data_IF_553709578982
#
_entry.id   IF_553709578982
#
_cell.length_a   1.000
_cell.length_b   1.000
_cell.length_c   1.000
_cell.angle_alpha   90.00
_cell.angle_beta   90.00
_cell.angle_gamma   90.00
#
_symmetry.space_group_name_H-M   'P 1'
#
loop_
_entity.id
_entity.type
_entity.pdbx_description
1 polymer ?
#
# COMPACT_ATOMS: atom_id res chain seq x y z
N UNK A 1 26.79 -7.72 57.49
CA UNK A 1 26.80 -7.33 56.41
C UNK A 1 25.91 -7.67 55.43
N UNK A 2 24.52 -7.75 54.39
CA UNK A 2 23.51 -8.42 53.61
C UNK A 2 24.07 -8.42 52.30
N UNK A 3 24.47 -9.60 51.66
CA UNK A 3 24.14 -9.78 50.40
C UNK A 3 23.11 -9.33 49.94
N UNK A 4 22.90 -8.43 48.80
CA UNK A 4 21.85 -8.22 47.74
C UNK A 4 22.30 -8.44 46.72
N UNK A 5 21.39 -9.39 46.41
CA UNK A 5 20.87 -10.38 44.93
C UNK A 5 20.55 -9.16 44.15
N UNK A 6 21.00 -8.76 42.60
CA UNK A 6 20.45 -8.14 41.99
C UNK A 6 20.37 -8.81 40.32
N UNK A 7 19.29 -9.53 39.64
CA UNK A 7 19.62 -10.51 38.79
C UNK A 7 19.35 -9.25 37.42
N UNK A 8 19.54 -9.21 36.34
CA UNK A 8 18.94 -8.65 35.14
C UNK A 8 18.11 -9.16 35.08
N UNK A 9 17.24 -7.76 35.02
CA UNK A 9 15.38 -7.51 34.72
C UNK A 9 15.55 -8.30 33.11
N UNK A 10 14.60 -8.68 33.23
CA UNK A 10 14.05 -9.33 31.89
C UNK A 10 13.60 -8.31 30.90
N UNK A 11 14.85 -8.23 29.90
CA UNK A 11 13.99 -7.31 28.71
C UNK A 11 13.22 -8.13 28.45
N UNK A 12 12.08 -7.64 28.00
CA UNK A 12 10.40 -8.04 27.09
C UNK A 12 11.13 -7.33 26.47
N UNK A 13 11.19 -7.91 25.37
CA UNK A 13 11.17 -8.07 23.91
C UNK A 13 9.98 -7.57 23.52
N UNK A 14 9.51 -6.53 23.23
CA UNK A 14 7.92 -6.75 22.65
C UNK A 14 7.75 -7.57 21.34
N UNK A 15 7.52 -8.75 21.38
CA UNK A 15 7.33 -9.67 20.60
C UNK A 15 6.08 -9.07 19.34
N UNK A 16 6.80 -7.52 19.07
CA UNK A 16 5.34 -7.79 17.79
C UNK A 16 5.92 -8.78 16.36
N UNK A 17 5.63 -10.33 16.77
CA UNK A 17 5.87 -10.63 15.50
C UNK A 17 5.11 -10.15 14.72
N UNK A 18 5.45 -9.60 13.34
CA UNK A 18 5.11 -9.45 12.14
C UNK A 18 3.99 -9.76 11.61
N UNK A 19 3.29 -9.13 11.61
CA UNK A 19 2.12 -9.76 11.49
C UNK A 19 2.06 -9.82 9.94
N UNK A 20 1.75 -11.75 10.03
CA UNK A 20 1.71 -12.45 8.61
C UNK A 20 1.64 -11.57 7.10
N UNK A 21 2.37 -10.93 6.62
CA UNK A 21 2.39 -9.84 5.69
C UNK A 21 2.68 -10.58 4.71
N UNK A 22 1.49 -10.62 3.79
CA UNK A 22 0.87 -11.53 2.38
C UNK A 22 1.69 -10.58 1.62
N UNK A 23 2.64 -11.20 0.89
CA UNK A 23 3.24 -10.32 -0.41
C UNK A 23 1.90 -10.07 -1.34
N UNK A 24 1.37 -8.79 -1.35
CA UNK A 24 0.23 -8.80 -2.08
C UNK A 24 1.04 -7.65 -2.85
N UNK A 25 1.08 -8.11 -4.17
CA UNK A 25 1.84 -7.20 -5.41
C UNK A 25 1.16 -6.32 -5.54
N UNK A 26 0.50 -5.22 -5.53
CA UNK A 26 -0.26 -3.89 -5.47
C UNK A 26 -0.91 -4.13 -4.31
N UNK A 27 -0.59 -2.77 -3.47
CA UNK A 27 -1.27 -2.33 -1.89
C UNK A 27 -1.63 -1.12 -2.06
N UNK A 28 -1.56 -0.04 -2.92
CA UNK A 28 -1.63 0.91 -2.91
C UNK A 28 -2.17 1.04 -4.50
N UNK A 29 -3.62 1.59 -4.37
CA UNK A 29 -4.57 2.44 -5.65
C UNK A 29 -4.48 3.93 -5.68
N UNK A 30 -4.57 4.44 -7.06
CA UNK A 30 -5.54 5.62 -7.36
C UNK A 30 -6.81 5.80 -7.66
N UNK A 31 -7.41 6.09 -7.59
CA UNK A 31 -8.93 6.11 -7.65
C UNK A 31 -8.97 7.82 -8.28
N UNK A 32 -9.08 7.65 -9.41
CA UNK A 32 -9.88 9.19 -10.44
C UNK A 32 -11.46 9.52 -10.57
N UNK A 33 -11.77 10.48 -10.34
CA UNK A 33 -12.95 10.77 -11.27
C UNK A 33 -12.38 11.02 -12.42
N UNK A 34 -13.68 10.58 -13.84
CA UNK A 34 -13.38 10.66 -15.52
C UNK A 34 -13.34 12.20 -15.41
N UNK A 35 -14.46 13.13 -14.89
CA UNK A 35 -14.88 14.69 -15.16
C UNK A 35 -14.61 15.50 -13.99
N UNK A 36 -13.38 15.54 -13.30
CA UNK A 36 -13.57 16.26 -11.87
C UNK A 36 -12.44 15.84 -10.75
N UNK A 37 -13.04 16.08 -9.46
CA UNK A 37 -12.14 15.63 -8.42
C UNK A 37 -12.83 15.35 -7.29
N UNK A 38 -12.13 14.00 -6.27
CA UNK A 38 -12.47 13.84 -5.49
C UNK A 38 -12.87 15.30 -3.98
N UNK A 39 -12.68 16.36 -4.49
CA UNK A 39 -12.31 17.33 -3.71
C UNK A 39 -13.93 18.23 -3.56
N UNK A 40 -14.71 17.68 -4.38
CA UNK A 40 -15.73 18.15 -4.59
C UNK A 40 -17.00 16.89 -3.97
N UNK A 41 -16.48 15.80 -3.35
CA UNK A 41 -16.67 14.48 -2.77
C UNK A 41 -17.02 14.30 -1.74
N UNK A 42 -18.09 14.56 -0.80
CA UNK A 42 -18.03 14.33 0.08
C UNK A 42 -17.35 13.04 0.94
N UNK A 43 -16.76 13.24 1.94
CA UNK A 43 -15.82 12.17 2.71
C UNK A 43 -16.84 11.26 3.03
N UNK A 44 -17.93 11.47 3.80
CA UNK A 44 -18.61 9.97 4.36
C UNK A 44 -19.36 9.45 3.17
N UNK A 45 -19.88 9.91 1.51
CA UNK A 45 -19.93 9.33 0.33
C UNK A 45 -18.73 8.43 0.00
N UNK A 46 -17.89 8.79 0.26
CA UNK A 46 -16.60 7.85 -0.31
C UNK A 46 -15.99 6.86 0.83
N UNK A 47 -16.36 7.20 1.95
CA UNK A 47 -16.27 5.83 3.11
C UNK A 47 -17.58 4.95 3.09
N UNK A 48 -18.64 5.05 2.76
CA UNK A 48 -19.82 4.14 2.27
C UNK A 48 -19.14 3.91 0.83
N UNK A 49 -19.10 4.03 0.30
CA UNK A 49 -19.15 3.64 -1.24
C UNK A 49 -17.53 2.39 -1.29
N UNK A 50 -16.44 2.76 -0.49
CA UNK A 50 -15.29 2.11 -0.45
C UNK A 50 -16.24 0.65 0.61
N UNK A 51 -16.58 0.98 1.92
CA UNK A 51 -17.70 0.21 2.48
C UNK A 51 -18.07 -0.79 2.10
N UNK A 52 -19.13 -0.80 1.20
CA UNK A 52 -20.21 -1.40 0.19
C UNK A 52 -19.24 -2.20 -0.64
N UNK A 53 -18.03 -1.83 -0.74
CA UNK A 53 -18.28 -2.42 -2.53
C UNK A 53 -16.96 -3.22 -1.92
N UNK A 54 -15.79 -2.91 -0.75
CA UNK A 54 -14.16 -3.47 -0.40
C UNK A 54 -14.64 -3.88 0.89
N UNK A 55 -15.62 -3.47 1.76
CA UNK A 55 -14.96 -3.47 3.17
C UNK A 55 -14.62 -2.78 3.87
N UNK A 56 -13.84 -2.74 4.75
CA UNK A 56 -12.74 -2.31 5.88
C UNK A 56 -11.05 -2.16 4.76
N UNK A 57 -10.73 -1.26 4.48
CA UNK A 57 -9.55 -1.01 3.76
C UNK A 57 -8.56 -0.26 4.89
N UNK A 58 -7.30 -0.51 4.17
CA UNK A 58 -6.10 -0.16 5.68
C UNK A 58 -5.97 1.62 6.01
N UNK A 59 -6.19 2.26 4.64
CA UNK A 59 -6.42 3.86 4.46
C UNK A 59 -6.92 4.46 3.10
N UNK A 60 -7.53 5.32 3.21
CA UNK A 60 -8.32 5.82 2.25
C UNK A 60 -7.62 7.32 2.52
N UNK A 61 -6.88 7.69 1.98
CA UNK A 61 -6.82 9.10 1.92
C UNK A 61 -7.30 10.32 0.74
N UNK A 62 -7.33 11.33 0.58
CA UNK A 62 -7.96 12.43 -0.23
C UNK A 62 -6.34 13.33 -1.11
N UNK A 63 -5.96 13.18 -1.93
CA UNK A 63 -4.59 13.47 -2.40
C UNK A 63 -5.30 15.32 -2.73
N UNK A 64 -3.74 16.33 -2.45
CA UNK A 64 -4.11 17.70 -3.13
C UNK A 64 -4.18 17.87 -4.64
N UNK A 65 -3.86 16.79 -5.53
CA UNK A 65 -4.31 16.92 -6.88
C UNK A 65 -5.64 16.50 -6.93
N UNK A 66 -6.68 16.11 -6.24
CA UNK A 66 -8.25 15.69 -6.46
C UNK A 66 -8.43 14.34 -6.72
N UNK A 67 -7.12 13.22 -6.33
CA UNK A 67 -7.55 11.93 -6.53
C UNK A 67 -7.26 11.24 -5.34
N UNK A 68 -7.83 10.11 -5.49
CA UNK A 68 -8.01 9.20 -3.86
C UNK A 68 -6.99 8.24 -3.76
N UNK A 69 -5.62 8.23 -3.04
CA UNK A 69 -5.43 7.09 -2.38
C UNK A 69 -6.06 6.27 -1.60
N UNK A 70 -5.92 4.79 -1.85
CA UNK A 70 -6.57 3.27 -1.22
C UNK A 70 -5.32 2.54 -0.76
N UNK A 71 -5.14 2.28 0.38
CA UNK A 71 -4.18 1.19 0.83
C UNK A 71 -5.12 -0.07 1.01
N UNK A 72 -4.78 -1.40 0.75
CA UNK A 72 -5.69 -2.29 1.20
C UNK A 72 -4.91 -3.34 2.03
N UNK A 73 -5.88 -4.16 2.76
CA UNK A 73 -5.00 -5.56 2.99
C UNK A 73 -4.53 -6.86 2.76
N UNK A 74 -5.63 -6.91 1.90
CA UNK A 74 -5.31 -8.19 1.09
C UNK A 74 -5.88 -8.12 -0.74
N UNK A 75 -5.19 -9.31 -1.29
CA UNK A 75 -5.51 -9.02 -2.91
C UNK A 75 -6.76 -9.16 -3.39
N UNK A 76 -7.76 -9.57 -2.39
CA UNK A 76 -9.24 -9.64 -2.85
C UNK A 76 -9.89 -8.37 -2.84
N UNK A 77 -9.54 -7.55 -1.33
CA UNK A 77 -9.45 -6.10 -1.73
C UNK A 77 -8.92 -5.46 -2.54
N UNK A 78 -7.45 -5.58 -3.02
CA UNK A 78 -6.88 -4.93 -4.33
C UNK A 78 -8.07 -5.48 -5.85
N UNK A 79 -8.38 -6.84 -5.97
CA UNK A 79 -9.36 -7.25 -7.36
C UNK A 79 -10.50 -6.21 -7.08
N UNK A 80 -11.43 -6.42 -5.92
CA UNK A 80 -12.14 -5.09 -5.67
C UNK A 80 -12.13 -4.10 -5.89
N UNK A 81 -10.97 -3.29 -5.37
CA UNK A 81 -10.74 -1.94 -5.66
C UNK A 81 -10.14 -1.42 -7.80
N UNK A 82 -10.22 -2.66 -8.10
CA UNK A 82 -9.86 -2.50 -9.23
C UNK A 82 -11.21 -2.57 -10.58
N UNK A 83 -11.70 -3.35 -9.88
CA UNK A 83 -13.36 -3.58 -10.62
C UNK A 83 -14.39 -2.14 -10.09
N UNK A 84 -13.90 -1.27 -9.49
CA UNK A 84 -14.99 -0.39 -8.87
C UNK A 84 -15.04 0.45 -10.07
N UNK A 85 -15.74 1.08 -10.20
CA UNK A 85 -16.08 2.08 -11.04
C UNK A 85 -17.21 3.30 -10.80
N UNK A 86 -17.57 3.34 -9.66
CA UNK A 86 -18.33 4.62 -9.29
C UNK A 86 -18.27 4.35 -7.77
N UNK A 87 -18.35 5.98 -7.36
CA UNK A 87 -18.69 6.50 -6.24
C UNK A 87 -19.87 7.12 -6.16
N UNK A 88 -21.15 6.80 -5.32
CA UNK A 88 -21.95 7.14 -5.74
C UNK A 88 -22.80 7.44 -7.07
N UNK A 89 -22.43 8.84 -7.54
CA UNK A 89 -22.71 9.37 -9.01
C UNK A 89 -21.55 9.94 -9.91
N UNK A 90 -20.75 9.45 -9.23
CA UNK A 90 -19.24 9.89 -10.06
C UNK A 90 -18.74 8.51 -10.61
N UNK A 91 -18.36 8.85 -11.99
CA UNK A 91 -17.85 7.60 -12.14
C UNK A 91 -16.07 7.77 -12.28
N UNK A 92 -15.73 6.40 -12.07
CA UNK A 92 -14.09 6.56 -11.24
C UNK A 92 -13.37 5.51 -12.44
N UNK A 93 -11.95 5.68 -12.20
CA UNK A 93 -11.06 4.83 -12.69
C UNK A 93 -10.25 4.55 -12.01
N UNK A 94 -9.95 3.15 -11.53
CA UNK A 94 -8.96 3.08 -10.43
C UNK A 94 -7.88 2.05 -11.17
N UNK A 95 -6.81 2.71 -10.27
CA UNK A 95 -4.96 1.89 -11.30
C UNK A 95 -4.32 1.88 -10.21
N UNK A 96 -3.39 0.78 -10.45
CA UNK A 96 -2.19 0.57 -8.98
C UNK A 96 -1.07 2.10 -9.12
N UNK A 97 -0.92 1.96 -7.70
CA UNK A 97 0.26 3.30 -7.75
C UNK A 97 1.46 2.93 -8.06
N UNK A 98 2.03 3.58 -9.23
CA UNK A 98 3.01 3.00 -10.02
C UNK A 98 4.58 3.53 -8.99
N UNK A 99 4.67 4.13 -8.00
CA UNK A 99 5.53 4.65 -6.97
C UNK A 99 5.31 3.78 -5.55
N UNK A 100 4.26 4.25 -5.14
CA UNK A 100 3.91 3.36 -3.45
C UNK A 100 4.26 1.79 -3.44
N UNK A 101 4.05 0.87 -4.86
CA UNK A 101 4.18 -0.24 -5.33
C UNK A 101 5.48 -0.73 -5.33
N UNK A 102 6.33 -0.37 -5.67
CA UNK A 102 8.11 -0.42 -6.23
C UNK A 102 8.58 0.48 -5.05
N UNK A 103 9.37 -0.74 -4.56
CA UNK A 103 10.59 0.18 -4.00
C UNK A 103 12.21 -0.11 -4.79
N UNK A 104 12.80 1.00 -4.73
CA UNK A 104 14.25 1.28 -5.25
C UNK A 104 14.87 0.79 -4.34
N UNK A 105 15.71 -0.31 -4.47
CA UNK A 105 16.53 -1.52 -4.13
C UNK A 105 17.59 -0.67 -4.57
N UNK A 106 19.26 -1.06 -3.84
CA UNK A 106 20.17 -1.23 -4.35
C UNK A 106 21.02 -2.26 -4.34
N UNK A 107 21.78 -2.78 -5.57
CA UNK A 107 22.12 -4.09 -5.80
C UNK A 107 23.30 -3.86 -6.09
N UNK A 108 24.34 -4.38 -5.08
CA UNK A 108 25.86 -4.02 -5.27
C UNK A 108 26.25 -5.39 -5.37
N UNK A 109 26.55 -5.44 -7.12
CA UNK A 109 26.89 -7.40 -7.49
C UNK A 109 28.09 -6.94 -7.97
N UNK A 110 29.07 -7.09 -8.03
CA UNK A 110 30.29 -6.97 -9.13
C UNK A 110 30.53 -7.81 -9.86
N UNK A 111 29.69 -8.93 -10.51
CA UNK A 111 29.21 -10.02 -11.90
C UNK A 111 28.43 -8.90 -12.21
N UNK A 112 27.78 -8.06 -11.95
CA UNK A 112 26.48 -7.49 -13.10
C UNK A 112 27.62 -5.87 -13.46
N UNK A 113 28.95 -5.87 -12.98
CA UNK A 113 29.93 -4.39 -13.23
C UNK A 113 29.89 -4.42 -15.06
N UNK A 114 29.56 -5.55 -15.65
CA UNK A 114 29.80 -5.21 -16.98
C UNK A 114 28.36 -4.76 -17.92
N UNK A 115 26.98 -5.03 -17.41
CA UNK A 115 25.94 -5.29 -17.73
C UNK A 115 25.12 -3.72 -17.80
N UNK A 116 24.21 -3.68 -18.76
CA UNK A 116 23.40 -2.33 -18.14
C UNK A 116 22.56 -2.15 -17.90
N UNK A 117 22.35 -1.03 -17.15
CA UNK A 117 20.81 -0.79 -16.11
C UNK A 117 19.55 -1.42 -17.29
N UNK A 118 19.72 -1.29 -18.38
CA UNK A 118 18.71 -1.76 -19.25
C UNK A 118 18.10 -3.25 -19.09
N UNK A 119 19.75 -3.86 -19.27
CA UNK A 119 19.62 -5.60 -19.03
C UNK A 119 19.23 -6.01 -17.56
N UNK A 120 19.96 -5.47 -16.39
CA UNK A 120 19.42 -6.07 -15.41
C UNK A 120 17.85 -5.65 -15.24
N UNK A 121 17.48 -4.66 -15.55
CA UNK A 121 16.01 -4.20 -15.10
C UNK A 121 14.99 -5.13 -16.26
N UNK A 122 15.43 -5.12 -17.47
CA UNK A 122 14.56 -6.90 -17.91
C UNK A 122 14.38 -7.99 -17.64
N UNK A 123 15.72 -8.28 -17.50
CA UNK A 123 15.69 -9.52 -16.67
C UNK A 123 14.71 -10.20 -15.22
N UNK A 124 14.88 -8.89 -14.22
CA UNK A 124 14.04 -8.54 -13.31
C UNK A 124 12.98 -8.37 -13.17
N UNK A 125 12.19 -8.24 -14.85
CA UNK A 125 10.77 -7.53 -14.67
C UNK A 125 9.83 -8.89 -15.18
N UNK A 126 9.99 -10.40 -14.02
CA UNK A 126 9.09 -11.50 -13.97
C UNK A 126 7.61 -10.83 -13.91
#
# INVERSE_FOLDING_TARGET
MGSRNFGPEGDVCPSTSPEKEYHIRERFFIAKVKDGSFNIVSAILIHKAILANVSEVKSVKKCKNGDLLIEVWSEQQATAILKMKHIGNYEITVKAHSRLNQSKGVISESELQNDTEDDILEELRT
#
